data_IF_617627512469
#
_entry.id   IF_617627512469
#
_cell.length_a   1.000
_cell.length_b   1.000
_cell.length_c   1.000
_cell.angle_alpha   90.00
_cell.angle_beta   90.00
_cell.angle_gamma   90.00
#
_symmetry.space_group_name_H-M   'P 1'
#
loop_
_entity.id
_entity.type
_entity.pdbx_description
1 polymer ?
#
# COMPACT_ATOMS: atom_id res chain seq x y z
N UNK A 1 -28.51 0.36 -35.38
CA UNK A 1 -27.26 0.75 -34.65
C UNK A 1 -27.38 0.57 -33.39
N UNK A 2 -27.97 0.56 -32.30
CA UNK A 2 -28.23 0.13 -30.58
C UNK A 2 -26.65 1.09 -30.12
N UNK A 3 -26.62 2.60 -29.63
CA UNK A 3 -25.70 2.66 -29.02
C UNK A 3 -25.64 2.38 -27.55
N UNK A 4 -24.99 1.20 -26.67
CA UNK A 4 -24.90 0.37 -25.36
C UNK A 4 -24.99 1.40 -24.17
N UNK A 5 -25.75 1.92 -23.94
CA UNK A 5 -25.27 3.16 -22.61
C UNK A 5 -24.70 2.19 -21.13
N UNK A 6 -23.68 3.13 -20.99
CA UNK A 6 -23.31 3.10 -19.72
C UNK A 6 -22.26 1.89 -18.83
N UNK A 7 -21.96 1.26 -20.08
CA UNK A 7 -20.59 0.57 -19.22
C UNK A 7 -19.15 1.29 -18.50
N UNK A 8 -19.62 1.98 -17.85
CA UNK A 8 -18.58 2.56 -17.11
C UNK A 8 -17.73 1.14 -16.61
N UNK A 9 -16.10 1.55 -16.57
CA UNK A 9 -15.36 0.70 -16.53
C UNK A 9 -15.87 -0.57 -14.89
N UNK A 10 -15.44 -1.25 -14.49
CA UNK A 10 -15.88 -1.65 -13.12
C UNK A 10 -14.60 -1.15 -11.84
N UNK A 11 -14.99 -1.17 -11.02
CA UNK A 11 -13.74 -0.88 -10.25
C UNK A 11 -12.58 -1.83 -9.56
N UNK A 12 -11.63 -1.71 -9.62
CA UNK A 12 -10.40 -2.10 -9.37
C UNK A 12 -9.81 -2.10 -8.05
N UNK A 13 -10.37 -2.89 -6.84
CA UNK A 13 -9.55 -3.20 -5.72
C UNK A 13 -8.34 -4.00 -5.31
N UNK A 14 -7.59 -3.60 -4.75
CA UNK A 14 -6.62 -4.20 -3.77
C UNK A 14 -6.46 -4.30 -2.57
N UNK A 15 -6.61 -5.48 -1.96
CA UNK A 15 -6.55 -5.45 -0.42
C UNK A 15 -5.41 -6.39 -0.19
N UNK A 16 -4.44 -5.77 0.85
CA UNK A 16 -3.57 -6.49 1.46
C UNK A 16 -3.64 -6.26 2.97
N UNK A 17 -3.00 -8.07 3.27
CA UNK A 17 -3.21 -8.23 4.81
C UNK A 17 -1.67 -8.08 5.59
N UNK A 18 -2.65 -8.11 6.96
CA UNK A 18 -0.88 -7.64 7.46
C UNK A 18 -0.20 -9.57 7.49
N UNK A 19 1.36 -9.02 7.58
CA UNK A 19 1.99 -10.68 7.53
C UNK A 19 3.18 -10.05 8.43
N UNK A 20 3.39 -8.68 8.79
CA UNK A 20 4.38 -8.53 9.47
C UNK A 20 5.73 -8.77 8.50
N UNK A 21 7.20 -9.12 8.73
CA UNK A 21 8.26 -9.78 7.76
C UNK A 21 8.05 -10.60 6.46
N UNK A 22 6.89 -11.50 6.63
CA UNK A 22 6.24 -11.88 5.47
C UNK A 22 5.55 -11.47 4.52
N UNK A 23 5.01 -10.13 4.78
CA UNK A 23 4.30 -9.24 3.55
C UNK A 23 5.25 -8.91 2.62
N UNK A 24 6.28 -9.12 2.62
CA UNK A 24 7.27 -9.27 1.50
C UNK A 24 6.68 -10.09 0.31
N UNK A 25 6.09 -11.18 0.67
CA UNK A 25 5.64 -11.91 -0.34
C UNK A 25 4.67 -11.77 -1.34
N UNK A 26 3.74 -10.87 -0.51
CA UNK A 26 2.38 -9.68 -1.30
C UNK A 26 2.86 -8.84 -2.20
N UNK A 27 3.91 -8.41 -1.83
CA UNK A 27 4.70 -6.74 -2.79
C UNK A 27 5.15 -8.04 -3.61
N UNK A 28 6.02 -9.21 -3.55
CA UNK A 28 6.61 -9.64 -4.85
C UNK A 28 5.48 -10.19 -5.78
N UNK A 29 3.88 -10.98 -5.32
CA UNK A 29 2.75 -11.09 -5.76
C UNK A 29 2.66 -9.94 -6.72
N UNK A 30 2.82 -8.92 -5.89
CA UNK A 30 1.90 -7.85 -6.66
C UNK A 30 3.20 -7.15 -8.08
N UNK A 31 4.50 -7.30 -7.79
CA UNK A 31 5.54 -6.93 -8.80
C UNK A 31 5.09 -7.80 -9.96
N UNK A 32 4.84 -8.71 -9.95
CA UNK A 32 4.37 -9.97 -11.07
C UNK A 32 3.35 -9.50 -11.68
N UNK A 33 2.03 -9.30 -11.10
CA UNK A 33 0.83 -8.81 -11.47
C UNK A 33 1.13 -7.64 -12.11
N UNK A 34 1.85 -6.72 -12.12
CA UNK A 34 1.99 -5.49 -12.41
C UNK A 34 2.98 -5.64 -13.38
N UNK A 35 3.62 -6.41 -13.56
CA UNK A 35 4.80 -7.01 -14.90
C UNK A 35 3.52 -7.78 -15.98
N UNK A 36 2.92 -8.65 -15.33
CA UNK A 36 1.90 -9.02 -16.77
C UNK A 36 0.75 -7.95 -17.08
N UNK A 37 0.25 -7.22 -16.60
CA UNK A 37 -0.10 -6.24 -16.95
C UNK A 37 0.62 -4.97 -17.82
N UNK A 38 2.08 -4.81 -17.39
CA UNK A 38 2.51 -3.96 -18.49
C UNK A 38 2.54 -4.85 -19.71
N UNK A 39 2.94 -6.31 -19.84
CA UNK A 39 3.21 -7.40 -21.40
C UNK A 39 1.37 -7.29 -21.91
N UNK A 40 0.48 -7.44 -20.97
CA UNK A 40 -0.95 -7.79 -21.59
C UNK A 40 -1.62 -6.36 -22.62
N UNK A 41 -0.90 -4.86 -21.87
CA UNK A 41 -1.28 -3.71 -21.76
C UNK A 41 -0.47 -3.42 -22.68
N UNK A 42 1.08 -3.78 -23.15
CA UNK A 42 1.80 -3.72 -23.95
C UNK A 42 2.46 -1.97 -23.70
N UNK A 43 2.55 -2.06 -22.08
CA UNK A 43 2.94 -0.52 -21.64
C UNK A 43 4.36 -0.40 -21.45
N UNK A 44 4.76 0.61 -22.14
CA UNK A 44 5.80 1.23 -22.17
C UNK A 44 6.94 1.03 -20.74
N UNK A 45 6.38 1.05 -20.28
CA UNK A 45 6.73 0.60 -18.46
C UNK A 45 6.02 -0.03 -17.37
N UNK A 46 6.57 -0.16 -16.66
CA UNK A 46 5.51 -1.03 -15.51
C UNK A 46 4.85 0.30 -14.70
N UNK A 47 3.50 -0.29 -14.72
CA UNK A 47 2.19 0.78 -14.41
C UNK A 47 2.59 0.75 -12.77
N UNK A 48 2.52 2.05 -12.11
CA UNK A 48 2.51 1.76 -10.77
C UNK A 48 1.29 1.43 -10.08
N UNK A 49 0.80 0.49 -8.71
CA UNK A 49 -0.43 0.27 -8.71
C UNK A 49 -1.80 1.27 -8.83
N UNK A 50 -1.18 2.45 -8.38
CA UNK A 50 -2.75 3.60 -7.93
C UNK A 50 -2.70 3.95 -9.60
N UNK A 51 -2.42 3.49 -10.59
CA UNK A 51 -2.65 4.20 -12.21
C UNK A 51 -3.46 2.87 -12.10
N UNK A 52 -3.47 1.87 -11.44
CA UNK A 52 -4.44 0.41 -11.90
C UNK A 52 -5.72 -0.36 -10.72
N UNK A 53 -5.69 0.38 -9.94
CA UNK A 53 -6.23 -0.08 -8.32
C UNK A 53 -7.18 0.96 -8.12
N UNK A 54 -8.14 1.13 -8.30
CA UNK A 54 -9.07 2.20 -7.80
C UNK A 54 -9.21 2.64 -6.35
N UNK A 55 -8.63 1.23 -5.68
CA UNK A 55 -8.82 1.43 -4.21
C UNK A 55 -7.99 0.23 -3.56
N UNK A 56 -6.85 1.05 -2.79
CA UNK A 56 -6.04 0.29 -2.14
C UNK A 56 -6.12 0.01 -0.51
N UNK A 57 -6.65 -0.80 -0.37
CA UNK A 57 -6.21 -0.92 1.29
C UNK A 57 -6.01 -2.23 1.93
N UNK A 58 -5.56 -1.77 3.09
CA UNK A 58 -4.86 -2.77 3.40
C UNK A 58 -4.65 -3.45 5.20
N UNK A 59 -4.67 -3.99 5.66
CA UNK A 59 -4.48 -4.20 7.57
C UNK A 59 -3.41 -4.24 7.95
N UNK A 60 -2.88 -3.77 9.19
CA UNK A 60 -1.44 -4.32 9.84
C UNK A 60 -0.14 -4.08 8.72
N UNK A 61 0.60 -4.33 8.59
CA UNK A 61 2.03 -4.29 7.66
C UNK A 61 1.42 -3.84 6.39
N UNK A 62 0.13 -4.88 5.84
CA UNK A 62 -0.76 -4.93 4.60
C UNK A 62 -0.59 -3.03 4.59
N UNK A 63 -1.36 -2.17 5.35
CA UNK A 63 -1.68 -0.75 5.45
C UNK A 63 -0.83 -0.16 5.46
N UNK A 64 0.58 -0.38 5.63
CA UNK A 64 1.42 0.49 5.26
C UNK A 64 2.10 0.26 3.67
N UNK A 65 1.93 -1.27 3.35
CA UNK A 65 1.90 -0.79 1.74
C UNK A 65 1.02 -0.52 0.90
N UNK A 66 -0.78 -0.12 1.74
CA UNK A 66 -1.35 0.55 0.75
C UNK A 66 -0.86 1.73 0.71
N UNK A 67 -0.41 2.35 1.77
CA UNK A 67 0.24 3.57 1.74
C UNK A 67 1.67 3.97 0.68
N UNK A 68 2.15 3.02 0.80
CA UNK A 68 2.99 3.36 -0.18
C UNK A 68 2.35 3.11 -1.72
N UNK A 69 2.05 2.21 -1.61
CA UNK A 69 1.43 1.99 -3.40
C UNK A 69 0.54 3.13 -3.92
N UNK A 70 -0.73 3.36 -2.71
CA UNK A 70 -1.06 4.12 -3.06
C UNK A 70 -1.23 5.61 -2.82
N UNK A 71 -1.34 6.06 -1.55
CA UNK A 71 -0.79 7.66 -0.93
C UNK A 71 0.10 8.11 -1.61
N UNK A 72 1.60 7.35 -1.30
CA UNK A 72 2.89 7.78 -2.08
C UNK A 72 3.16 7.56 -3.62
N UNK A 73 2.35 6.97 -4.01
CA UNK A 73 2.49 6.45 -5.44
C UNK A 73 3.47 6.28 -5.58
N UNK A 74 4.08 5.19 -4.59
CA UNK A 74 5.68 4.38 -5.32
C UNK A 74 5.12 3.36 -6.15
N UNK A 75 5.93 3.03 -6.83
CA UNK A 75 6.75 1.95 -7.94
C UNK A 75 6.59 0.49 -6.61
N UNK A 76 6.52 -0.70 -7.71
CA UNK A 76 6.51 -1.84 -6.73
C UNK A 76 8.04 -2.06 -6.05
N UNK A 77 9.15 -2.10 -6.89
CA UNK A 77 9.99 -1.66 -6.51
C UNK A 77 10.78 -0.96 -5.26
N UNK A 78 10.13 0.71 -5.35
CA UNK A 78 10.77 1.25 -4.27
C UNK A 78 10.08 0.77 -3.00
N UNK A 79 8.24 0.55 -3.22
CA UNK A 79 7.63 -0.38 -1.86
C UNK A 79 8.54 -1.56 -1.63
N UNK A 80 9.42 -2.53 -2.20
CA UNK A 80 9.61 -3.53 -1.55
C UNK A 80 11.26 -3.05 -0.59
N UNK A 81 11.58 -1.84 -1.56
CA UNK A 81 13.22 -1.51 -0.79
C UNK A 81 13.06 -0.85 0.25
N UNK A 82 11.68 -0.26 0.19
CA UNK A 82 11.55 0.24 1.33
C UNK A 82 10.68 -0.66 2.75
N UNK A 83 10.32 -1.34 2.07
CA UNK A 83 9.64 -2.71 3.48
C UNK A 83 10.53 -3.17 3.97
N UNK A 84 11.50 -3.65 3.34
CA UNK A 84 12.64 -4.40 3.89
C UNK A 84 13.60 -3.27 4.62
N UNK A 85 13.79 -2.30 4.01
CA UNK A 85 14.39 -1.27 5.56
C UNK A 85 13.50 -1.18 6.43
N UNK A 86 12.29 -1.18 6.34
CA UNK A 86 11.67 -0.80 7.47
C UNK A 86 11.31 -1.61 8.20
N UNK A 87 10.91 -2.50 7.69
CA UNK A 87 10.46 -3.79 8.65
C UNK A 87 12.15 -4.74 9.67
N UNK A 88 13.09 -4.66 8.53
CA UNK A 88 14.24 -5.07 9.09
C UNK A 88 14.71 -3.96 10.86
N UNK A 89 14.24 -2.61 10.50
CA UNK A 89 14.61 -1.86 12.19
C UNK A 89 13.03 -2.19 12.66
N UNK A 90 12.17 -2.54 12.27
CA UNK A 90 10.82 -2.54 13.43
C UNK A 90 11.05 -3.93 14.16
N UNK A 91 12.13 -4.97 13.37
CA UNK A 91 11.29 -5.90 13.66
C UNK A 91 12.47 -6.31 14.67
N UNK A 92 13.72 -6.02 14.15
CA UNK A 92 14.99 -6.02 14.95
C UNK A 92 15.28 -5.21 16.80
N UNK A 93 14.31 -4.73 16.84
CA UNK A 93 14.16 -3.91 18.20
C UNK A 93 13.09 -4.70 19.11
N UNK A 94 13.24 -5.46 19.07
CA UNK A 94 12.29 -6.59 19.96
C UNK A 94 12.06 -6.49 21.51
N UNK A 95 11.08 -5.95 22.35
CA UNK A 95 11.02 -5.74 23.56
C UNK A 95 11.60 -7.28 24.03
N UNK A 96 12.21 -7.36 25.40
CA UNK A 96 12.05 -8.52 26.23
C UNK A 96 11.32 -8.59 27.34
N UNK A 97 9.77 -8.42 27.70
CA UNK A 97 9.20 -8.43 28.68
C UNK A 97 8.58 -10.11 29.42
N UNK A 98 9.35 -10.00 30.90
CA UNK A 98 9.23 -10.91 31.40
C UNK A 98 7.29 -11.15 31.95
N UNK A 99 6.59 -10.10 31.49
CA UNK A 99 5.15 -10.16 32.37
C UNK A 99 4.23 -10.01 30.84
N UNK A 100 4.45 -10.15 30.01
CA UNK A 100 3.83 -10.81 28.95
C UNK A 100 2.91 -9.79 28.27
N UNK A 101 2.69 -8.88 29.43
CA UNK A 101 1.64 -7.56 29.16
C UNK A 101 2.00 -6.01 28.41
N UNK A 102 3.33 -6.10 27.34
CA UNK A 102 3.90 -5.28 26.37
C UNK A 102 3.89 -5.99 24.56
N UNK A 103 3.34 -5.21 23.87
CA UNK A 103 3.22 -5.36 23.25
C UNK A 103 4.93 -5.84 22.42
N UNK A 104 5.15 -6.77 21.41
CA UNK A 104 6.37 -7.34 21.23
C UNK A 104 7.55 -6.12 20.50
N UNK A 105 7.11 -5.22 19.76
CA UNK A 105 7.99 -3.83 19.20
C UNK A 105 7.70 -2.49 19.96
N UNK A 106 8.88 -2.05 19.83
CA UNK A 106 8.28 -0.51 20.21
C UNK A 106 8.03 0.43 19.07
N UNK A 107 6.75 0.89 19.70
CA UNK A 107 5.21 1.91 18.58
C UNK A 107 6.60 2.73 18.00
N UNK A 108 7.55 3.32 19.06
CA UNK A 108 8.05 5.16 18.36
C UNK A 108 9.06 4.27 17.56
N UNK A 109 9.39 3.05 17.22
CA UNK A 109 10.29 2.59 16.48
C UNK A 109 9.97 2.59 15.12
N UNK A 110 8.19 2.03 15.06
CA UNK A 110 7.50 2.04 13.64
C UNK A 110 7.28 3.37 13.60
N UNK A 111 6.20 4.35 14.03
CA UNK A 111 6.37 5.82 14.07
C UNK A 111 7.53 6.65 13.11
N UNK A 112 8.73 6.78 14.02
CA UNK A 112 9.74 6.78 13.03
C UNK A 112 10.08 6.65 11.67
N UNK A 113 10.17 5.01 11.34
CA UNK A 113 10.31 4.56 10.55
C UNK A 113 8.93 4.90 9.34
N UNK A 114 8.40 4.85 9.60
CA UNK A 114 6.62 5.80 9.04
C UNK A 114 7.17 7.25 8.49
N UNK A 115 7.41 8.03 9.62
CA UNK A 115 7.72 9.50 9.17
C UNK A 115 9.20 9.57 8.61
N UNK A 116 9.94 8.59 8.05
CA UNK A 116 10.97 8.51 7.82
C UNK A 116 10.66 8.23 6.02
N UNK A 117 9.92 6.94 5.88
CA UNK A 117 9.27 6.96 4.64
C UNK A 117 8.55 7.63 4.29
N UNK A 118 7.43 8.51 5.03
CA UNK A 118 6.65 9.64 4.27
C UNK A 118 7.60 10.72 3.91
N UNK A 119 8.77 11.29 4.42
CA UNK A 119 9.50 12.59 4.47
C UNK A 119 10.47 11.76 3.36
N UNK A 120 10.53 10.76 2.93
CA UNK A 120 11.19 10.55 1.74
C UNK A 120 11.06 10.51 0.26
N UNK A 121 9.26 10.49 0.44
CA UNK A 121 8.64 10.07 -0.33
C UNK A 121 8.04 11.84 -0.74
N UNK A 122 7.54 12.62 0.52
CA UNK A 122 6.75 13.88 0.12
C UNK A 122 7.78 15.50 0.75
N UNK A 123 9.09 15.04 0.77
CA UNK A 123 10.08 16.06 1.37
C UNK A 123 9.27 16.09 3.20
N UNK A 124 8.19 15.87 3.85
CA UNK A 124 7.09 16.48 4.48
C UNK A 124 7.05 15.06 5.20
N UNK A 125 7.77 15.27 6.52
CA UNK A 125 7.37 13.65 7.42
C UNK A 125 6.10 13.65 8.06
N UNK A 126 5.22 15.12 7.97
CA UNK A 126 3.74 15.42 8.58
C UNK A 126 2.91 15.07 7.39
N UNK A 127 3.07 15.31 6.03
CA UNK A 127 2.59 14.94 4.85
C UNK A 127 0.99 14.32 5.10
N UNK A 128 0.12 15.23 4.81
CA UNK A 128 -1.11 14.18 5.21
C UNK A 128 -1.90 13.48 4.28
N UNK A 129 -2.83 12.67 4.40
CA UNK A 129 -3.40 11.78 3.81
C UNK A 129 -4.47 13.00 2.52
N UNK A 130 -4.46 12.46 0.91
CA UNK A 130 -5.01 13.54 0.32
C UNK A 130 -6.60 13.76 0.76
N UNK A 131 -7.51 14.85 1.14
CA UNK A 131 -8.68 14.97 1.28
C UNK A 131 -9.40 14.43 -0.17
N UNK A 132 -10.29 13.67 -0.31
CA UNK A 132 -11.18 13.18 -1.43
C UNK A 132 -11.50 14.58 -2.04
N UNK A 133 -11.26 14.88 -3.91
CA UNK A 133 -12.18 15.65 -4.17
C UNK A 133 -14.01 15.27 -3.98
N UNK A 134 -14.81 15.99 -4.09
CA UNK A 134 -15.95 16.00 -3.96
C UNK A 134 -16.40 15.31 -5.12
N UNK A 135 -17.43 14.38 -5.30
CA UNK A 135 -18.15 13.35 -6.21
C UNK A 135 -18.81 12.69 -5.79
N UNK A 136 -20.12 13.13 -5.64
CA UNK A 136 -21.39 12.20 -5.33
C UNK A 136 -21.35 10.83 -6.08
N UNK A 137 -21.36 9.68 -4.69
CA UNK A 137 -22.69 8.56 -5.12
C UNK A 137 -22.66 7.76 -4.26
N UNK A 138 -23.43 8.18 -3.35
CA UNK A 138 -24.07 6.80 -2.56
C UNK A 138 -23.94 5.43 -3.11
N UNK A 139 -23.03 5.11 -2.72
CA UNK A 139 -23.28 3.70 -3.21
C UNK A 139 -22.90 2.08 -1.86
N UNK A 140 -24.31 2.40 -0.78
CA UNK A 140 -24.87 1.60 -0.02
C UNK A 140 -24.26 0.71 0.13
N UNK A 141 -22.67 0.21 1.26
CA UNK A 141 -22.51 -1.67 0.85
C UNK A 141 -23.41 -2.49 1.60
N UNK A 142 -23.70 -2.71 0.28
CA UNK A 142 -24.69 -4.26 0.37
C UNK A 142 -23.88 -5.05 1.25
N UNK A 143 -23.77 -5.39 2.42
CA UNK A 143 -23.38 -6.49 2.99
C UNK A 143 -24.10 -7.75 2.58
#
# INVERSE_FOLDING_TARGET
MSRNLDKRPGLNLLSLDGGGITGLSSLLIIKEIMLGIQGKQRLEAVPKPCEHFDIIAGTGTGAISAVMLGRLQMSVDEAITSYVKQMGAVFSERKYSITGNTGTFKATVLERQLKEMVRGATGNENDRMKAQVQGEAESQCKV
#
